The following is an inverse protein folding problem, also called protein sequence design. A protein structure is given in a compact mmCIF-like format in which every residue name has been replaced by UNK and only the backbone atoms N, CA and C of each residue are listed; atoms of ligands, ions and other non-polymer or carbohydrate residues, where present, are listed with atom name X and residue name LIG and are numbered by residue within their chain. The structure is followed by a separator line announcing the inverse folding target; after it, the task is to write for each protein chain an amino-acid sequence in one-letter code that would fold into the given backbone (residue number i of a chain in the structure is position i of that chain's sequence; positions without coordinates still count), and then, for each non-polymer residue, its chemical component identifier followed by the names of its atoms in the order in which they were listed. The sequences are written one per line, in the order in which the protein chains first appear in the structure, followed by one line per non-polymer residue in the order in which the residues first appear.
data_IF_424182628985
#
_entry.id   IF_424182628985
#
_cell.length_a   1.000
_cell.length_b   1.000
_cell.length_c   1.000
_cell.angle_alpha   90.00
_cell.angle_beta   90.00
_cell.angle_gamma   90.00
#
_symmetry.space_group_name_H-M   'P 1'
#
loop_
_entity.id
_entity.type
_entity.pdbx_description
1 polymer ?
#
# COMPACT_ATOMS: atom_id res chain seq x y z
N UNK A 1 -2.60 27.68 72.59
CA UNK A 1 -1.31 27.31 72.29
C UNK A 1 -1.31 25.85 71.30
N UNK A 2 -1.07 25.64 69.44
CA UNK A 2 -0.09 24.91 68.95
C UNK A 2 -1.23 23.55 69.07
N UNK A 3 -2.22 23.39 68.01
CA UNK A 3 -2.26 22.63 66.46
C UNK A 3 -0.78 22.31 66.23
N UNK A 4 -0.69 20.92 65.94
CA UNK A 4 0.03 20.58 64.78
C UNK A 4 -0.36 18.90 64.70
N UNK A 5 -1.02 18.75 63.71
CA UNK A 5 -0.28 17.83 62.20
C UNK A 5 0.20 16.53 62.98
N UNK A 6 -0.80 15.01 62.37
CA UNK A 6 0.00 14.16 62.41
C UNK A 6 -1.50 13.21 61.51
N UNK A 7 -2.53 14.14 60.58
CA UNK A 7 -3.40 13.04 60.19
C UNK A 7 -3.24 13.52 58.39
N UNK A 8 -2.31 13.87 57.87
CA UNK A 8 -1.64 13.89 56.37
C UNK A 8 -0.77 13.88 55.77
N UNK A 9 -0.82 12.14 56.37
CA UNK A 9 0.13 10.71 55.58
C UNK A 9 -0.65 9.64 55.36
N UNK A 10 -2.04 9.58 54.66
CA UNK A 10 -2.87 8.69 54.49
C UNK A 10 -3.66 9.09 53.22
N UNK A 11 -3.37 10.10 52.37
CA UNK A 11 -3.86 10.80 51.11
C UNK A 11 -2.86 10.81 50.29
N UNK A 12 -2.24 10.28 49.81
CA UNK A 12 -1.27 9.66 48.84
C UNK A 12 -1.54 8.57 48.12
N UNK A 13 -2.26 7.27 48.25
CA UNK A 13 -2.34 6.97 47.42
C UNK A 13 -4.18 7.98 46.67
N UNK A 14 -4.05 8.75 46.38
CA UNK A 14 -4.84 9.33 45.23
C UNK A 14 -4.45 8.29 44.30
N UNK A 15 -5.89 7.00 44.37
CA UNK A 15 -6.54 6.43 43.06
C UNK A 15 -5.81 7.42 41.64
N UNK A 16 -5.57 7.89 40.99
CA UNK A 16 -5.42 8.33 39.66
C UNK A 16 -6.98 8.56 39.18
N UNK A 17 -7.19 9.54 39.44
CA UNK A 17 -8.79 9.33 39.10
C UNK A 17 -8.99 8.93 38.40
N UNK A 18 -10.20 7.39 38.16
CA UNK A 18 -10.47 6.99 37.40
C UNK A 18 -10.46 7.28 35.67
N UNK A 19 -11.17 8.33 35.48
CA UNK A 19 -10.90 9.09 34.49
C UNK A 19 -9.81 9.44 33.99
N UNK A 20 -8.28 9.80 34.48
CA UNK A 20 -7.08 10.06 34.12
C UNK A 20 -6.82 8.68 33.74
N UNK A 21 -6.87 7.30 34.59
CA UNK A 21 -6.74 6.00 34.26
C UNK A 21 -7.33 5.68 32.23
N UNK A 22 -8.73 6.38 32.97
CA UNK A 22 -9.22 6.09 31.51
C UNK A 22 -8.58 6.84 30.60
N UNK A 23 -8.82 8.61 30.53
CA UNK A 23 -7.89 9.23 29.64
C UNK A 23 -6.20 8.47 29.32
N UNK A 24 -5.78 7.97 30.20
CA UNK A 24 -4.66 7.32 29.47
C UNK A 24 -4.15 5.99 28.45
N UNK A 25 -5.78 5.37 29.23
CA UNK A 25 -6.31 4.29 28.23
C UNK A 25 -6.88 4.92 26.59
N UNK A 26 -6.54 6.23 26.79
CA UNK A 26 -7.51 6.58 25.34
C UNK A 26 -6.57 6.54 24.45
N UNK A 27 -6.72 5.39 23.49
CA UNK A 27 -6.32 5.26 22.34
C UNK A 27 -4.73 5.55 22.35
N UNK A 28 -4.03 4.99 22.58
CA UNK A 28 -2.37 4.51 22.11
C UNK A 28 -2.92 3.83 20.67
N UNK A 29 -2.82 4.46 19.20
CA UNK A 29 -3.37 4.78 17.97
C UNK A 29 -2.51 2.69 17.86
N UNK A 30 -4.26 2.44 17.52
CA UNK A 30 -4.51 0.89 17.84
C UNK A 30 -4.40 0.71 16.16
N UNK A 31 -4.08 1.40 15.14
CA UNK A 31 -2.93 1.14 14.14
C UNK A 31 -1.91 0.54 14.26
N UNK A 32 -0.99 0.96 15.49
CA UNK A 32 -0.09 -0.19 15.32
C UNK A 32 0.30 -1.52 15.83
N UNK A 33 -1.01 -1.63 16.86
CA UNK A 33 -1.40 -2.86 17.13
C UNK A 33 -2.18 -4.09 15.62
N UNK A 34 -2.93 -3.37 14.80
CA UNK A 34 -3.69 -3.87 13.72
C UNK A 34 -2.79 -4.28 12.72
N UNK A 35 -1.82 -3.41 12.98
CA UNK A 35 -0.38 -3.56 11.74
C UNK A 35 -0.16 -4.99 11.92
N UNK A 36 0.50 -4.97 13.53
CA UNK A 36 1.35 -6.55 13.79
C UNK A 36 0.24 -7.56 13.41
N UNK A 37 -1.20 -7.30 14.17
CA UNK A 37 -1.57 -8.13 13.72
C UNK A 37 -1.86 -8.95 12.12
N UNK A 38 -2.12 -7.85 11.24
CA UNK A 38 -1.77 -7.85 9.59
C UNK A 38 -0.41 -8.38 9.36
N UNK A 39 0.52 -8.49 10.05
CA UNK A 39 1.99 -9.20 10.06
C UNK A 39 2.11 -10.24 10.09
N UNK A 40 1.67 -10.74 11.43
CA UNK A 40 1.17 -11.78 12.01
C UNK A 40 0.07 -13.03 10.97
N UNK A 41 -0.72 -12.54 10.69
CA UNK A 41 -1.54 -13.18 9.38
C UNK A 41 -0.87 -13.37 8.28
N UNK A 42 -0.12 -12.16 7.43
CA UNK A 42 0.78 -12.75 6.58
C UNK A 42 1.81 -13.68 6.89
N UNK A 43 2.70 -12.68 8.14
CA UNK A 43 3.63 -14.09 8.33
C UNK A 43 4.90 -14.71 6.88
N UNK A 44 4.63 -15.56 6.64
CA UNK A 44 5.67 -16.00 5.57
C UNK A 44 4.76 -15.99 4.39
N UNK A 45 3.44 -16.20 4.15
CA UNK A 45 2.70 -16.39 3.37
C UNK A 45 2.63 -15.27 1.70
N UNK A 46 2.56 -15.78 0.98
CA UNK A 46 2.14 -14.83 -0.77
C UNK A 46 0.72 -14.78 -0.50
N UNK A 47 -0.10 -13.58 -0.49
CA UNK A 47 -1.58 -13.33 -0.74
C UNK A 47 -1.24 -13.15 -2.63
N UNK A 48 -2.04 -13.99 -3.79
CA UNK A 48 -1.80 -13.64 -4.96
C UNK A 48 -3.48 -13.22 -5.14
N UNK A 49 -3.75 -12.24 -6.03
CA UNK A 49 -4.83 -11.61 -6.41
C UNK A 49 -4.91 -12.02 -8.01
N UNK A 50 -6.69 -11.98 -8.38
CA UNK A 50 -6.66 -12.01 -9.62
C UNK A 50 -7.68 -10.70 -9.55
N UNK A 51 -7.28 -10.19 -11.24
CA UNK A 51 -8.14 -8.88 -11.07
C UNK A 51 -9.33 -9.59 -12.64
N UNK A 52 -10.56 -9.20 -12.39
CA UNK A 52 -11.08 -8.81 -13.39
C UNK A 52 -11.64 -7.53 -13.93
N UNK A 53 -10.89 -7.12 -15.01
CA UNK A 53 -11.47 -5.84 -15.63
C UNK A 53 -12.97 -5.49 -15.50
N UNK A 54 -13.71 -4.58 -15.40
CA UNK A 54 -15.13 -4.45 -15.58
C UNK A 54 -15.32 -3.17 -16.16
N UNK A 55 -14.56 -2.17 -16.22
CA UNK A 55 -14.94 -0.88 -16.59
C UNK A 55 -13.21 -0.41 -17.16
N UNK A 56 -13.60 0.05 -18.83
CA UNK A 56 -12.31 1.26 -18.79
C UNK A 56 -12.64 2.82 -19.26
N UNK A 57 -11.86 3.80 -18.83
CA UNK A 57 -12.48 5.40 -19.60
C UNK A 57 -11.25 5.68 -19.90
N UNK A 58 -11.03 5.90 -21.42
CA UNK A 58 -9.69 6.20 -21.58
C UNK A 58 -9.76 7.77 -22.16
N UNK A 59 -8.77 8.92 -21.80
CA UNK A 59 -9.37 10.11 -22.32
C UNK A 59 -8.26 10.03 -23.54
N UNK A 60 -6.75 9.75 -23.76
CA UNK A 60 -5.65 9.48 -24.77
C UNK A 60 -4.72 8.66 -24.95
N UNK A 61 -4.93 7.86 -24.17
CA UNK A 61 -3.92 6.44 -23.99
C UNK A 61 -4.70 5.52 -24.02
N UNK A 62 -4.17 4.73 -25.37
CA UNK A 62 -4.75 3.52 -25.15
C UNK A 62 -4.35 2.54 -24.37
N UNK A 63 -4.33 1.94 -23.48
CA UNK A 63 -4.56 1.32 -22.51
C UNK A 63 -5.21 0.05 -22.43
N UNK A 64 -6.35 -0.59 -23.35
CA UNK A 64 -7.28 -1.65 -23.34
C UNK A 64 -6.65 -2.87 -23.10
N UNK A 65 -5.94 -3.19 -23.43
CA UNK A 65 -4.76 -4.47 -22.96
C UNK A 65 -3.88 -4.64 -21.70
N UNK A 66 -4.32 -3.51 -20.93
CA UNK A 66 -2.87 -3.42 -19.88
C UNK A 66 -3.37 -4.56 -18.57
N UNK A 67 -2.59 -5.13 -18.36
CA UNK A 67 -2.89 -5.99 -17.12
C UNK A 67 -1.80 -5.94 -16.39
N UNK A 68 -1.88 -6.49 -15.14
CA UNK A 68 -0.88 -6.22 -13.81
C UNK A 68 -2.08 -7.20 -12.93
N UNK A 69 -1.05 -7.27 -11.85
CA UNK A 69 -1.42 -8.61 -10.71
C UNK A 69 -1.17 -8.06 -9.30
N UNK A 70 -1.87 -7.82 -8.11
CA UNK A 70 -1.86 -7.80 -6.96
C UNK A 70 -1.21 -8.94 -6.13
N UNK A 71 -0.31 -8.77 -5.23
CA UNK A 71 0.52 -9.72 -4.29
C UNK A 71 0.76 -9.01 -2.93
N UNK A 72 -0.17 -9.82 -1.75
CA UNK A 72 0.54 -9.17 -1.11
C UNK A 72 1.65 -10.11 0.29
N UNK A 73 2.26 -9.52 0.84
CA UNK A 73 3.37 -10.50 1.34
C UNK A 73 4.81 -9.95 1.68
N UNK A 74 6.07 -10.50 2.36
CA UNK A 74 7.07 -9.76 2.21
C UNK A 74 7.67 -9.56 1.03
N UNK A 75 8.22 -7.98 1.05
CA UNK A 75 8.74 -8.06 -0.45
C UNK A 75 9.84 -8.59 -0.84
N UNK A 76 10.79 -9.18 0.08
CA UNK A 76 11.74 -10.02 -0.46
C UNK A 76 11.19 -11.51 -0.93
N UNK A 77 10.27 -12.44 -0.52
CA UNK A 77 9.24 -13.33 -0.85
C UNK A 77 8.94 -12.98 -2.46
N UNK A 78 8.36 -11.70 -2.37
CA UNK A 78 7.92 -11.23 -3.67
C UNK A 78 8.39 -11.48 -4.95
N UNK A 79 9.72 -10.86 -4.66
CA UNK A 79 10.84 -10.25 -5.50
C UNK A 79 11.52 -12.37 -6.11
N UNK A 80 11.26 -12.70 -4.81
CA UNK A 80 11.96 -14.37 -5.22
C UNK A 80 11.30 -14.44 -6.25
N UNK A 81 10.00 -14.80 -6.11
CA UNK A 81 8.55 -15.52 -6.55
C UNK A 81 8.30 -14.84 -8.20
N UNK A 82 8.47 -13.88 -7.99
CA UNK A 82 8.75 -12.76 -9.64
C UNK A 82 9.32 -12.37 -10.05
N UNK A 83 10.39 -12.98 -9.84
CA UNK A 83 12.03 -12.94 -10.51
C UNK A 83 12.07 -11.78 -11.93
N UNK A 84 11.06 -12.14 -12.34
CA UNK A 84 10.61 -12.29 -14.39
C UNK A 84 10.15 -10.85 -14.49
N UNK A 85 9.67 -10.33 -12.91
CA UNK A 85 8.23 -9.43 -13.41
C UNK A 85 8.59 -7.86 -12.55
N UNK A 86 8.33 -7.30 -12.58
CA UNK A 86 8.76 -5.83 -12.65
C UNK A 86 7.93 -5.92 -10.90
N UNK A 87 8.38 -5.36 -9.62
CA UNK A 87 7.07 -5.80 -8.26
C UNK A 87 7.68 -4.38 -8.18
N UNK A 88 6.31 -3.57 -7.88
CA UNK A 88 6.31 -2.10 -7.16
C UNK A 88 5.59 -2.41 -5.87
N UNK A 89 6.28 -1.47 -4.86
CA UNK A 89 5.66 -2.11 -3.43
C UNK A 89 4.59 -0.75 -3.44
N UNK A 90 3.18 -0.84 -3.74
CA UNK A 90 2.37 0.24 -4.11
C UNK A 90 1.96 0.51 -2.91
N UNK A 91 1.59 -0.42 -1.59
CA UNK A 91 1.16 -0.53 0.02
C UNK A 91 2.29 -0.46 0.34
N UNK A 92 2.97 -0.07 1.49
CA UNK A 92 3.78 -0.41 2.35
C UNK A 92 3.01 -0.36 3.86
N UNK A 93 3.20 -1.70 4.80
CA UNK A 93 2.99 -1.54 5.83
C UNK A 93 3.70 -0.92 7.02
N UNK A 94 4.39 0.63 6.23
CA UNK A 94 4.81 1.35 7.49
C UNK A 94 4.05 2.47 7.06
N UNK A 95 4.30 3.24 8.07
CA UNK A 95 3.90 4.93 8.04
C UNK A 95 4.88 5.70 7.03
N UNK A 96 4.12 6.06 5.47
CA UNK A 96 5.07 7.17 4.80
C UNK A 96 4.24 8.22 5.41
N UNK A 97 5.65 9.34 4.99
CA UNK A 97 5.33 10.84 5.35
C UNK A 97 4.52 10.77 4.22
N UNK A 98 3.63 12.30 4.85
CA UNK A 98 2.70 12.93 3.70
C UNK A 98 4.31 13.97 2.55
N UNK A 99 3.96 13.26 1.88
CA UNK A 99 4.76 14.18 0.45
C UNK A 99 5.70 13.39 -0.58
N UNK A 100 6.01 13.65 -1.81
CA UNK A 100 7.06 12.85 -2.78
C UNK A 100 8.28 12.17 -1.97
N UNK A 101 8.02 11.23 -1.78
CA UNK A 101 9.14 10.30 -1.39
C UNK A 101 10.06 9.56 -2.61
N UNK A 102 10.98 10.49 -3.68
CA UNK A 102 11.77 9.96 -4.78
C UNK A 102 13.02 9.01 -3.95
N UNK A 103 12.89 7.67 -4.03
CA UNK A 103 14.08 6.60 -3.80
C UNK A 103 14.52 5.86 -4.83
N UNK A 104 15.12 5.44 -5.51
CA UNK A 104 15.80 4.73 -6.53
C UNK A 104 14.48 3.38 -6.85
N UNK A 105 14.15 2.67 -7.59
CA UNK A 105 13.34 1.51 -7.84
C UNK A 105 13.92 0.55 -6.79
N UNK A 106 15.57 0.65 -6.95
CA UNK A 106 16.38 -1.14 -6.12
C UNK A 106 15.91 -0.69 -4.70
N UNK A 107 16.22 0.76 -4.49
CA UNK A 107 16.29 0.93 -2.40
C UNK A 107 15.18 0.53 -1.69
N UNK A 108 14.13 -0.47 -2.46
CA UNK A 108 12.79 -0.45 -1.88
C UNK A 108 13.32 -1.04 -0.33
N UNK A 109 12.83 -0.81 0.57
CA UNK A 109 12.82 -1.62 2.07
C UNK A 109 12.53 -3.16 1.93
N UNK A 110 12.72 -3.71 2.92
CA UNK A 110 12.42 -5.17 3.53
C UNK A 110 10.98 -5.34 4.02
N UNK A 111 9.85 -4.81 4.16
CA UNK A 111 8.97 -5.02 4.58
C UNK A 111 7.83 -5.29 3.95
N UNK A 112 6.19 -6.21 4.86
CA UNK A 112 5.39 -6.38 4.17
C UNK A 112 4.70 -5.34 3.42
N UNK A 113 4.48 -5.21 2.39
CA UNK A 113 3.58 -4.59 0.92
C UNK A 113 2.27 -5.41 0.32
N UNK A 114 1.69 -4.44 0.11
CA UNK A 114 0.77 -5.02 -1.05
C UNK A 114 1.66 -4.49 -2.25
N UNK A 115 2.01 -5.29 -3.58
CA UNK A 115 2.04 -5.23 -4.20
C UNK A 115 1.64 -5.30 -5.85
N UNK A 116 2.04 -4.48 -7.08
CA UNK A 116 1.68 -4.32 -7.77
C UNK A 116 3.25 -5.46 -8.78
N UNK A 117 2.68 -6.40 -9.43
CA UNK A 117 3.34 -7.09 -10.47
C UNK A 117 3.23 -6.70 -11.53
N UNK A 118 3.70 -6.34 -12.21
CA UNK A 118 3.98 -6.03 -13.75
C UNK A 118 4.72 -7.04 -14.77
N UNK A 119 4.41 -7.53 -15.74
CA UNK A 119 5.04 -8.33 -17.06
C UNK A 119 6.00 -7.26 -17.45
N UNK A 120 7.10 -7.93 -18.47
CA UNK A 120 7.54 -6.54 -19.00
C UNK A 120 6.90 -6.41 -20.50
N UNK A 121 6.14 -7.09 -20.94
CA UNK A 121 4.92 -6.50 -22.06
C UNK A 121 4.07 -5.35 -21.42
N UNK A 122 3.31 -5.75 -19.89
CA UNK A 122 2.94 -4.37 -19.51
C UNK A 122 3.30 -3.28 -19.39
N UNK A 123 4.59 -3.43 -18.85
CA UNK A 123 5.96 -2.39 -18.41
C UNK A 123 5.69 -1.94 -19.71
N UNK A 124 6.26 -2.07 -20.81
CA UNK A 124 6.58 -1.55 -22.05
C UNK A 124 5.16 -0.81 -22.31
N UNK A 125 4.00 -1.36 -22.47
CA UNK A 125 2.69 -0.74 -23.08
C UNK A 125 2.58 0.51 -22.28
N UNK A 126 2.63 0.59 -21.13
CA UNK A 126 2.98 1.80 -20.29
C UNK A 126 3.83 2.39 -20.38
N UNK A 127 5.10 2.26 -20.81
CA UNK A 127 5.88 2.75 -21.35
C UNK A 127 7.01 2.87 -20.00
N UNK A 128 7.07 2.19 -19.34
CA UNK A 128 7.69 2.19 -18.02
C UNK A 128 9.31 1.71 -18.55
N UNK A 129 9.52 0.60 -19.68
CA UNK A 129 10.64 0.10 -20.24
C UNK A 129 10.15 0.15 -21.98
N UNK A 130 11.27 0.79 -22.47
CA UNK A 130 11.30 1.12 -23.85
C UNK A 130 11.45 0.03 -25.01
N UNK A 131 12.64 -1.09 -24.31
CA UNK A 131 12.33 -1.73 -25.03
C UNK A 131 12.77 -3.53 -24.28
N UNK A 132 12.04 -5.02 -24.66
CA UNK A 132 12.48 -6.41 -24.01
C UNK A 132 13.80 -7.12 -24.06
N UNK A 133 14.81 -6.47 -24.54
CA UNK A 133 15.88 -7.07 -24.30
C UNK A 133 16.80 -7.85 -23.27
N UNK A 134 17.78 -8.51 -23.74
CA UNK A 134 18.18 -9.17 -22.62
C UNK A 134 18.82 -8.30 -20.97
N UNK A 135 19.07 -6.99 -21.21
CA UNK A 135 19.56 -6.10 -20.47
C UNK A 135 18.12 -4.92 -20.40
N UNK A 136 16.91 -5.58 -20.29
CA UNK A 136 16.00 -4.60 -19.83
C UNK A 136 16.05 -4.24 -18.48
N UNK A 137 15.94 -4.30 -17.42
CA UNK A 137 16.28 -4.92 -16.13
C UNK A 137 17.74 -3.53 -15.38
N UNK A 138 18.41 -3.07 -16.78
CA UNK A 138 19.26 -1.79 -16.70
C UNK A 138 18.27 -0.72 -16.59
N UNK A 139 17.21 -0.44 -17.50
CA UNK A 139 16.73 0.30 -17.89
C UNK A 139 15.87 1.03 -16.49
N UNK A 140 15.60 -0.27 -15.54
CA UNK A 140 15.17 0.21 -13.99
C UNK A 140 16.09 0.79 -13.42
N UNK A 141 17.67 0.68 -13.24
CA UNK A 141 18.44 1.67 -12.50
C UNK A 141 18.16 2.90 -12.37
N UNK A 142 17.86 3.29 -13.47
CA UNK A 142 17.60 4.78 -13.38
C UNK A 142 16.50 5.53 -13.40
N UNK A 143 15.26 4.58 -13.12
CA UNK A 143 13.98 5.07 -12.33
C UNK A 143 13.68 5.46 -11.10
N UNK A 144 13.32 6.86 -10.84
CA UNK A 144 13.21 6.88 -9.75
C UNK A 144 11.86 6.79 -9.46
N UNK A 145 11.08 6.35 -8.25
CA UNK A 145 9.22 5.78 -7.73
C UNK A 145 9.57 6.89 -6.47
N UNK A 146 8.02 7.50 -6.54
CA UNK A 146 7.51 8.15 -5.70
C UNK A 146 6.06 7.61 -4.88
N UNK A 147 6.03 7.96 -3.43
CA UNK A 147 5.19 7.71 -3.22
C UNK A 147 3.98 8.61 -2.46
N UNK A 148 2.95 8.81 -2.56
CA UNK A 148 2.35 9.89 -2.29
C UNK A 148 1.12 9.38 -1.64
N UNK A 149 0.30 9.88 -0.23
CA UNK A 149 -0.47 9.40 0.44
C UNK A 149 -1.66 10.64 0.68
N UNK A 150 -2.93 10.70 0.24
CA UNK A 150 -3.62 11.94 0.22
C UNK A 150 -4.59 11.95 1.58
N UNK A 151 -4.64 11.50 2.02
CA UNK A 151 -5.33 10.96 3.72
C UNK A 151 -4.61 11.35 4.01
N UNK A 152 -5.11 12.91 5.31
CA UNK A 152 -4.56 13.32 6.17
C UNK A 152 -4.55 12.83 7.32
N UNK A 153 -5.14 11.06 7.64
CA UNK A 153 -5.54 10.89 8.84
C UNK A 153 -4.80 9.41 9.13
N UNK A 154 -5.34 8.51 7.96
CA UNK A 154 -5.24 7.33 7.94
C UNK A 154 -4.68 6.33 6.45
N UNK A 155 -3.73 5.82 6.68
CA UNK A 155 -2.86 4.79 5.27
C UNK A 155 -3.41 3.64 4.88
N UNK A 156 -4.30 3.08 6.40
CA UNK A 156 -4.82 2.20 6.52
C UNK A 156 -5.32 1.27 7.32
N UNK A 157 -5.83 0.39 7.43
CA UNK A 157 -6.82 -0.33 8.18
C UNK A 157 -6.75 -1.66 8.26
N UNK A 158 -6.87 -2.61 9.32
CA UNK A 158 -7.08 -4.25 9.50
C UNK A 158 -8.26 -4.64 10.52
N UNK A 159 -9.23 -4.85 9.18
CA UNK A 159 -10.46 -5.29 10.36
C UNK A 159 -10.09 -7.24 10.63
N UNK A 160 -9.83 -7.72 11.73
CA UNK A 160 -9.54 -9.29 11.91
C UNK A 160 -10.55 -9.93 12.06
N UNK A 161 -11.88 -9.34 12.27
CA UNK A 161 -13.37 -10.64 11.64
C UNK A 161 -12.98 -10.88 10.46
N UNK A 162 -12.54 -9.92 9.70
CA UNK A 162 -12.95 -10.69 7.90
C UNK A 162 -11.50 -10.65 7.71
N UNK A 163 -10.03 -10.43 8.25
CA UNK A 163 -8.49 -11.02 7.99
C UNK A 163 -9.01 -9.70 6.59
N UNK A 164 -9.44 -8.63 6.50
CA UNK A 164 -9.44 -7.57 5.47
C UNK A 164 -8.60 -6.47 5.43
N UNK A 165 -7.50 -6.49 4.93
CA UNK A 165 -6.49 -5.04 4.86
C UNK A 165 -7.07 -3.97 3.97
N UNK A 166 -6.97 -2.69 4.28
CA UNK A 166 -7.75 -1.90 3.61
C UNK A 166 -6.37 -0.69 3.30
N UNK A 167 -6.02 -0.21 1.95
CA UNK A 167 -5.52 1.37 1.96
C UNK A 167 -6.14 1.82 1.47
N UNK A 168 -5.77 3.55 2.00
CA UNK A 168 -7.02 4.55 1.83
C UNK A 168 -5.68 5.40 0.73
N UNK A 169 -6.46 5.65 -0.34
CA UNK A 169 -6.23 6.91 -1.08
C UNK A 169 -4.59 7.21 -1.51
N UNK A 170 -3.93 6.05 -1.95
CA UNK A 170 -2.40 6.14 -2.50
C UNK A 170 -2.11 6.82 -4.00
N UNK A 171 -1.11 7.06 -4.55
CA UNK A 171 -0.70 7.00 -5.55
C UNK A 171 1.15 6.40 -5.47
N UNK A 172 1.20 5.53 -6.98
CA UNK A 172 2.54 5.34 -7.07
C UNK A 172 3.08 5.98 -8.17
N UNK A 173 3.74 6.81 -8.39
CA UNK A 173 4.57 7.46 -9.35
C UNK A 173 6.22 6.99 -9.70
N UNK A 174 5.97 6.81 -10.94
CA UNK A 174 7.50 6.21 -11.88
C UNK A 174 7.82 7.66 -12.73
N UNK A 175 8.90 8.03 -12.09
CA UNK A 175 9.78 8.97 -12.35
C UNK A 175 10.57 8.52 -13.99
N UNK A 176 10.11 9.24 -15.22
CA UNK A 176 10.82 8.70 -16.01
C UNK A 176 12.11 10.45 -16.34
N UNK A 177 12.86 10.76 -17.28
CA UNK A 177 12.83 11.67 -17.39
C UNK A 177 12.35 12.87 -17.73
N UNK A 178 11.52 12.69 -18.62
CA UNK A 178 10.79 13.85 -19.27
C UNK A 178 9.06 13.80 -19.18
N UNK A 179 8.94 12.02 -18.54
CA UNK A 179 7.54 12.17 -17.89
C UNK A 179 7.67 11.26 -16.91
N UNK A 180 6.19 11.38 -16.05
CA UNK A 180 5.67 10.43 -14.70
C UNK A 180 4.32 9.39 -15.48
N UNK A 181 4.64 8.72 -14.52
CA UNK A 181 3.34 7.52 -14.89
C UNK A 181 3.11 7.55 -13.55
N UNK A 182 1.74 7.98 -12.83
CA UNK A 182 1.26 7.31 -11.69
C UNK A 182 0.07 6.71 -11.56
N UNK A 183 0.24 5.28 -10.65
CA UNK A 183 -1.07 4.45 -10.66
C UNK A 183 -1.48 5.33 -8.97
N UNK A 184 -2.72 5.75 -9.49
CA UNK A 184 -3.93 6.26 -8.21
C UNK A 184 -4.67 5.12 -8.07
N UNK A 185 -4.72 4.75 -6.54
CA UNK A 185 -5.20 3.75 -6.20
C UNK A 185 -7.07 4.70 -5.07
N UNK A 186 -7.88 4.67 -5.74
CA UNK A 186 -8.98 4.63 -4.64
C UNK A 186 -9.45 3.84 -3.72
N UNK A 187 -9.21 4.19 -2.53
CA UNK A 187 -9.67 2.56 -1.73
C UNK A 187 -9.78 1.07 -1.89
N UNK A 188 -8.13 0.50 -1.54
CA UNK A 188 -8.13 -0.21 -2.52
C UNK A 188 -8.80 -1.62 -0.80
N UNK A 189 -8.66 -2.45 -0.93
CA UNK A 189 -9.20 -3.52 0.41
C UNK A 189 -8.74 -4.98 -0.30
N UNK A 190 -8.07 -6.15 0.29
CA UNK A 190 -7.54 -7.27 -0.05
C UNK A 190 -8.25 -8.33 1.19
N UNK A 191 -8.69 -9.38 1.12
CA UNK A 191 -8.90 -10.18 2.13
C UNK A 191 -7.69 -11.26 2.12
N UNK A 192 -7.16 -11.25 3.05
CA UNK A 192 -6.39 -12.34 3.77
C UNK A 192 -6.59 -13.99 4.46
N UNK A 193 -7.81 -14.17 3.76
CA UNK A 193 -8.46 -15.73 4.21
C UNK A 193 -9.14 -15.68 2.61
N UNK A 194 -9.25 -16.94 2.28
CA UNK A 194 -9.69 -17.56 1.16
C UNK A 194 -11.39 -18.00 1.07
N UNK A 195 -11.83 -18.11 2.65
CA UNK A 195 -13.09 -18.90 3.39
C UNK A 195 -13.79 -17.45 3.64
N UNK A 196 -13.54 -16.04 3.44
CA UNK A 196 -14.46 -15.25 3.12
C UNK A 196 -14.87 -14.59 1.21
N UNK A 197 -16.08 -15.02 1.43
CA UNK A 197 -16.38 -14.55 0.54
C UNK A 197 -17.16 -12.81 0.53
N UNK A 198 -16.22 -12.06 0.05
CA UNK A 198 -16.69 -11.00 -0.36
C UNK A 198 -16.26 -9.97 -1.56
N UNK A 199 -17.24 -9.72 -1.86
CA UNK A 199 -17.22 -8.95 -3.68
C UNK A 199 -16.63 -7.88 -3.33
N UNK A 200 -15.01 -7.49 -3.67
CA UNK A 200 -14.35 -6.54 -3.48
C UNK A 200 -14.17 -5.74 -5.19
N UNK A 201 -14.37 -4.41 -5.25
CA UNK A 201 -14.21 -4.01 -6.36
C UNK A 201 -13.45 -2.64 -5.97
N UNK A 202 -12.49 -1.75 -6.90
CA UNK A 202 -11.78 -1.29 -6.66
C UNK A 202 -11.52 -0.11 -8.20
N UNK A 203 -11.00 1.06 -8.16
CA UNK A 203 -10.67 1.95 -9.04
C UNK A 203 -8.90 1.86 -9.47
N UNK A 204 -8.35 2.07 -10.34
CA UNK A 204 -6.92 2.42 -10.65
C UNK A 204 -7.12 3.65 -11.45
N UNK A 205 -6.28 4.83 -11.35
CA UNK A 205 -6.19 5.39 -12.76
C UNK A 205 -4.79 5.83 -12.71
N UNK A 206 -4.70 5.41 -14.20
CA UNK A 206 -2.96 5.49 -15.09
C UNK A 206 -2.90 6.33 -15.66
N UNK A 207 -2.51 7.68 -14.80
CA UNK A 207 -1.88 9.23 -15.26
C UNK A 207 -0.72 9.07 -15.62
N UNK A 208 -0.83 9.94 -17.06
CA UNK A 208 0.79 9.94 -17.71
C UNK A 208 0.20 11.22 -17.79
N UNK A 209 1.76 12.26 -17.29
CA UNK A 209 1.97 13.44 -17.88
C UNK A 209 3.26 13.59 -18.09
N UNK A 210 3.86 14.59 -18.75
CA UNK A 210 4.71 15.11 -19.42
C UNK A 210 5.13 16.52 -19.29
N UNK A 211 6.56 16.66 -19.18
CA UNK A 211 7.37 18.13 -18.88
C UNK A 211 6.47 19.62 -18.79
N UNK A 212 5.62 18.86 -20.31
CA UNK A 212 4.70 20.25 -20.51
C UNK A 212 3.50 20.58 -19.98
N UNK A 213 2.94 19.69 -18.84
CA UNK A 213 2.06 18.97 -18.50
C UNK A 213 0.52 18.70 -18.99
N UNK A 214 1.34 18.27 -20.55
CA UNK A 214 0.06 17.33 -20.85
C UNK A 214 -0.35 16.25 -19.88
N UNK A 215 -1.28 16.07 -20.09
CA UNK A 215 -2.30 14.97 -18.76
C UNK A 215 -3.06 14.41 -19.98
N UNK A 216 -2.50 13.08 -19.79
CA UNK A 216 -3.82 11.80 -20.03
C UNK A 216 -3.94 10.67 -18.92
N UNK A 217 -5.17 10.21 -19.43
CA UNK A 217 -5.39 9.18 -17.80
C UNK A 217 -6.33 8.29 -18.96
N UNK A 218 -6.27 6.78 -17.90
CA UNK A 218 -6.83 5.96 -18.19
C UNK A 218 -7.72 5.35 -16.76
N UNK A 219 -8.99 5.49 -16.82
CA UNK A 219 -9.64 4.77 -15.32
C UNK A 219 -9.87 3.31 -15.60
N UNK A 220 -9.29 2.64 -15.08
CA UNK A 220 -9.83 0.67 -14.90
C UNK A 220 -10.44 0.77 -13.62
N UNK A 221 -11.45 -0.12 -14.05
CA UNK A 221 -12.23 -0.54 -13.03
C UNK A 221 -12.15 -2.20 -12.89
N UNK A 222 -12.01 -2.59 -11.26
CA UNK A 222 -11.37 -4.36 -11.46
C UNK A 222 -12.29 -4.41 -10.33
N UNK A 223 -13.03 -5.74 -10.17
CA UNK A 223 -12.96 -6.37 -9.29
C UNK A 223 -11.89 -7.88 -8.97
N UNK A 224 -11.41 -7.42 -7.82
CA UNK A 224 -10.44 -7.97 -6.95
C UNK A 224 -10.52 -9.37 -6.08
N UNK A 225 -9.88 -10.79 -6.44
CA UNK A 225 -10.58 -11.85 -5.78
C UNK A 225 -9.25 -12.63 -5.05
N UNK A 226 -8.89 -13.03 -4.41
CA UNK A 226 -8.22 -13.94 -3.73
C UNK A 226 -7.88 -15.23 -4.50
N UNK A 227 -7.32 -15.38 -5.15
CA UNK A 227 -6.82 -16.80 -5.79
C UNK A 227 -5.98 -17.66 -5.09
N UNK A 228 -4.92 -17.51 -4.52
CA UNK A 228 -3.68 -18.16 -4.43
C UNK A 228 -3.21 -17.48 -2.72
N UNK A 229 -3.02 -18.62 -2.11
CA UNK A 229 -1.95 -18.60 -0.53
C UNK A 229 -0.95 -19.07 -0.94
N UNK A 230 -0.09 -18.78 -0.44
CA UNK A 230 1.62 -19.64 -0.90
C UNK A 230 2.19 -19.65 0.55
N UNK A 231 2.44 -20.68 1.12
CA UNK A 231 2.92 -21.04 2.17
C UNK A 231 5.00 -20.62 2.12
#
# INVERSE_FOLDING_TARGET
MKKHWNLLFLNSLILLPAPLIAASCNKKDNSEQKLEIAKNVIADKIFEYKLTKTKIITNNKNVENFTFQFAVGKFEKLKARYSDYLIFDVFPFHKIKAGEIKQNYHEIKKDFVAAIILSKEAAKQIGIINDIGPDWKEQLKSLKIGKLHTAKYRHWDFSEEKQKLTFYNNSYIVYKKDEKIEFRFSDISFLLNKNISEKLNFRVDLVFSDDNNNVSYSHLCYDINLENIIE
#
